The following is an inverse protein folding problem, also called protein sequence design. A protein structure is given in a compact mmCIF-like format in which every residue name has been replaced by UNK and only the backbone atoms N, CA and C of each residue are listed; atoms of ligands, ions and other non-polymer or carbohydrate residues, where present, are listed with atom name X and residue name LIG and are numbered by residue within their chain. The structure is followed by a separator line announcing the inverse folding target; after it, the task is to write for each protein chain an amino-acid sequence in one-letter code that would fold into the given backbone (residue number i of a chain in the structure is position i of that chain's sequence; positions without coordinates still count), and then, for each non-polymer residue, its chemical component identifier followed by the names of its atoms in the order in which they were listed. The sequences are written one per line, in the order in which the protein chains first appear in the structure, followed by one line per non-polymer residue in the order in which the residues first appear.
data_IF_325427310406
#
_entry.id   IF_325427310406
#
_cell.length_a   1.000
_cell.length_b   1.000
_cell.length_c   1.000
_cell.angle_alpha   90.00
_cell.angle_beta   90.00
_cell.angle_gamma   90.00
#
_symmetry.space_group_name_H-M   'P 1'
#
loop_
_entity.id
_entity.type
_entity.pdbx_description
1 polymer ?
#
# COMPACT_ATOMS: atom_id res chain seq x y z
N UNK A 1 -18.42 -14.99 15.23
CA UNK A 1 -16.77 -15.36 15.38
C UNK A 1 -16.71 -16.60 14.32
N UNK A 2 -15.98 -16.77 13.54
CA UNK A 2 -15.76 -17.92 11.85
C UNK A 2 -14.71 -18.85 12.57
N UNK A 3 -14.36 -19.88 13.21
CA UNK A 3 -13.24 -20.01 13.53
C UNK A 3 -12.26 -20.56 12.40
N UNK A 4 -12.91 -21.13 11.16
CA UNK A 4 -12.54 -21.86 10.16
C UNK A 4 -11.91 -20.74 9.52
N UNK A 5 -12.36 -19.64 9.09
CA UNK A 5 -12.03 -18.53 8.60
C UNK A 5 -10.47 -17.95 9.31
N UNK A 6 -10.53 -17.73 10.55
CA UNK A 6 -9.75 -17.29 11.49
C UNK A 6 -8.53 -17.83 11.63
N UNK A 7 -8.20 -19.58 11.33
CA UNK A 7 -7.36 -20.42 10.78
C UNK A 7 -6.77 -20.14 9.51
N UNK A 8 -7.73 -20.02 8.49
CA UNK A 8 -6.66 -20.17 7.21
C UNK A 8 -6.11 -18.43 7.02
N UNK A 9 -6.64 -17.81 8.12
CA UNK A 9 -5.98 -16.32 8.07
C UNK A 9 -4.91 -16.28 8.51
N UNK A 10 -4.36 -17.18 9.87
CA UNK A 10 -3.48 -17.24 10.69
C UNK A 10 -2.49 -18.53 9.28
N UNK A 11 -2.77 -19.59 8.74
CA UNK A 11 -1.78 -20.05 8.19
C UNK A 11 -1.39 -19.47 7.16
N UNK A 12 -2.31 -17.91 6.45
CA UNK A 12 -1.66 -17.27 5.64
C UNK A 12 -0.79 -15.70 6.18
N UNK A 13 -0.63 -16.26 7.15
CA UNK A 13 0.50 -15.32 8.01
C UNK A 13 0.37 -13.89 8.38
N UNK A 14 -1.26 -13.54 8.95
CA UNK A 14 -1.76 -13.05 9.68
C UNK A 14 -1.99 -13.63 11.32
N UNK A 15 -1.16 -12.60 11.73
CA UNK A 15 -0.47 -12.89 13.01
C UNK A 15 -0.75 -11.82 14.02
N UNK A 16 -2.28 -12.18 14.52
CA UNK A 16 -2.73 -10.68 15.67
C UNK A 16 -2.98 -11.70 17.05
N UNK A 17 -3.27 -11.19 17.97
CA UNK A 17 -3.37 -12.07 18.97
C UNK A 17 -4.84 -12.60 18.87
N UNK A 18 -5.40 -11.90 18.37
CA UNK A 18 -7.07 -12.68 17.94
C UNK A 18 -7.71 -12.09 16.88
N UNK A 19 -8.16 -13.02 15.89
CA UNK A 19 -8.81 -12.61 15.00
C UNK A 19 -10.13 -13.74 15.15
N UNK A 20 -11.52 -12.60 14.48
CA UNK A 20 -12.40 -13.40 14.78
C UNK A 20 -13.03 -13.66 13.01
N UNK A 21 -12.40 -13.67 12.25
CA UNK A 21 -12.77 -14.21 11.13
C UNK A 21 -13.66 -13.76 10.28
N UNK A 22 -14.09 -12.49 10.54
CA UNK A 22 -14.92 -11.31 10.07
C UNK A 22 -14.35 -10.58 8.98
N UNK A 23 -15.07 -10.34 7.40
CA UNK A 23 -14.54 -10.80 6.35
C UNK A 23 -14.87 -8.78 6.15
N UNK A 24 -13.94 -8.54 5.24
CA UNK A 24 -13.94 -7.27 5.11
C UNK A 24 -15.27 -6.13 4.43
N UNK A 25 -16.19 -6.65 3.83
CA UNK A 25 -17.49 -6.29 3.55
C UNK A 25 -18.55 -6.13 5.07
N UNK A 26 -18.47 -7.31 5.53
CA UNK A 26 -19.27 -7.02 6.96
C UNK A 26 -18.76 -5.74 8.18
N UNK A 27 -17.16 -6.15 8.48
CA UNK A 27 -16.48 -4.64 8.66
C UNK A 27 -17.13 -3.25 8.53
N UNK A 28 -16.87 -3.26 6.85
CA UNK A 28 -17.42 -2.02 6.61
C UNK A 28 -18.78 -1.18 6.84
N UNK A 29 -19.80 -2.84 7.05
CA UNK A 29 -21.16 -2.74 7.04
C UNK A 29 -21.44 -2.53 8.83
N UNK A 30 -20.61 -2.60 9.88
CA UNK A 30 -20.27 -2.73 10.97
C UNK A 30 -20.05 -0.81 11.21
N UNK A 31 -18.90 -0.31 10.38
CA UNK A 31 -18.38 1.29 10.64
C UNK A 31 -19.49 2.12 10.21
N UNK A 32 -20.44 1.43 9.35
CA UNK A 32 -21.54 2.78 8.76
C UNK A 32 -22.89 2.86 9.51
N UNK A 33 -22.68 2.02 10.98
CA UNK A 33 -23.40 1.92 12.20
C UNK A 33 -22.96 3.38 13.06
N UNK A 34 -21.60 3.71 13.33
CA UNK A 34 -21.79 4.52 14.25
C UNK A 34 -20.22 5.83 13.41
N UNK A 35 -21.05 7.14 13.84
CA UNK A 35 -20.41 8.40 13.58
C UNK A 35 -18.63 8.13 13.79
N UNK A 36 -17.77 8.72 13.13
CA UNK A 36 -16.58 9.07 13.03
C UNK A 36 -16.20 9.61 14.59
N UNK A 37 -15.28 8.65 15.32
CA UNK A 37 -14.82 8.76 16.52
C UNK A 37 -12.92 8.72 16.52
N UNK A 38 -12.72 9.92 17.43
CA UNK A 38 -11.22 9.88 17.70
C UNK A 38 -10.64 8.64 18.56
N UNK A 39 -11.48 9.05 19.82
CA UNK A 39 -10.99 8.50 21.08
C UNK A 39 -11.28 6.66 20.96
N UNK A 40 -12.91 6.34 20.14
CA UNK A 40 -12.49 5.13 19.55
C UNK A 40 -11.85 4.58 18.51
N UNK A 41 -10.98 4.99 17.68
CA UNK A 41 -10.84 5.00 16.85
C UNK A 41 -9.72 4.47 17.37
N UNK A 42 -8.87 5.10 18.39
CA UNK A 42 -7.41 5.33 18.84
C UNK A 42 -7.49 3.92 20.11
N UNK A 43 -8.86 3.71 20.39
CA UNK A 43 -8.74 2.76 21.28
C UNK A 43 -8.86 1.40 20.78
N UNK A 44 -9.25 1.01 19.46
CA UNK A 44 -9.67 0.22 18.72
C UNK A 44 -8.29 -0.11 18.42
N UNK A 45 -7.59 0.76 17.40
CA UNK A 45 -6.20 0.67 17.32
C UNK A 45 -4.83 0.11 18.38
N UNK A 46 -5.25 0.37 19.24
CA UNK A 46 -4.21 -0.22 20.48
C UNK A 46 -5.05 -1.65 20.59
N UNK A 47 -5.39 -2.11 20.39
CA UNK A 47 -5.70 -3.37 20.39
C UNK A 47 -5.01 -4.21 19.57
N UNK A 48 -4.56 -5.30 20.00
CA UNK A 48 -3.72 -6.71 18.40
C UNK A 48 -4.74 -7.63 18.26
N UNK A 49 -5.97 -7.02 17.75
CA UNK A 49 -7.26 -7.91 17.35
C UNK A 49 -7.24 -7.54 15.26
N UNK A 50 -7.11 -8.19 14.86
CA UNK A 50 -7.55 -7.56 13.15
C UNK A 50 -8.71 -6.89 12.96
N UNK A 51 -9.84 -7.42 13.15
CA UNK A 51 -10.69 -6.35 12.47
C UNK A 51 -10.85 -5.41 13.40
N UNK A 52 -10.58 -5.02 14.75
CA UNK A 52 -10.96 -3.70 15.48
C UNK A 52 -9.39 -2.78 14.88
N UNK A 53 -8.41 -3.07 14.30
CA UNK A 53 -7.85 -2.57 13.57
C UNK A 53 -8.29 -1.59 12.65
N UNK A 54 -8.86 -2.41 11.79
CA UNK A 54 -9.63 -2.61 10.02
C UNK A 54 -10.77 -1.83 10.40
N UNK A 55 -11.79 -1.48 11.63
CA UNK A 55 -12.72 -0.24 12.07
C UNK A 55 -11.92 0.91 12.42
N UNK A 56 -10.31 1.05 12.83
CA UNK A 56 -10.10 2.20 13.35
C UNK A 56 -9.31 2.85 12.18
N UNK A 57 -9.43 2.38 10.87
CA UNK A 57 -8.82 2.80 9.76
C UNK A 57 -9.95 3.64 9.44
N UNK A 58 -11.69 3.39 9.22
CA UNK A 58 -12.48 4.03 8.79
C UNK A 58 -13.35 4.54 9.61
N UNK A 59 -13.49 4.63 11.05
CA UNK A 59 -13.84 5.64 12.04
C UNK A 59 -13.09 6.44 12.67
N UNK A 60 -11.86 6.90 12.08
CA UNK A 60 -11.04 7.95 12.30
C UNK A 60 -11.42 9.38 11.33
N UNK A 61 -11.91 10.51 12.01
CA UNK A 61 -12.14 11.32 11.50
C UNK A 61 -10.84 12.15 10.80
N UNK A 62 -10.68 12.06 9.46
CA UNK A 62 -9.69 12.36 8.59
C UNK A 62 -9.36 13.74 8.86
N UNK A 63 -9.88 14.92 9.31
CA UNK A 63 -9.49 16.69 9.73
C UNK A 63 -8.39 16.35 10.55
N UNK A 64 -8.40 15.24 11.50
CA UNK A 64 -7.76 15.38 12.63
C UNK A 64 -7.14 13.86 13.06
N UNK A 65 -6.76 13.15 11.93
CA UNK A 65 -5.00 12.61 11.65
C UNK A 65 -4.23 13.11 11.60
N UNK A 66 -3.38 13.67 12.00
CA UNK A 66 -2.27 14.04 12.16
C UNK A 66 -1.01 13.53 11.34
N UNK A 67 -0.06 13.75 10.76
CA UNK A 67 0.96 13.42 9.96
C UNK A 67 1.92 12.44 10.98
N UNK A 68 1.90 12.48 12.14
CA UNK A 68 2.76 12.18 13.42
C UNK A 68 2.43 10.85 13.89
N UNK A 69 0.76 10.49 13.52
CA UNK A 69 0.12 9.91 14.22
C UNK A 69 -0.14 9.04 13.12
N UNK A 70 -0.07 9.54 11.72
CA UNK A 70 -0.14 8.57 10.11
C UNK A 70 0.98 7.48 10.43
N UNK A 71 2.04 8.49 10.80
CA UNK A 71 3.59 7.37 10.32
C UNK A 71 3.74 6.32 11.61
N UNK A 72 3.27 6.60 13.04
CA UNK A 72 3.14 5.88 13.80
C UNK A 72 2.32 4.81 13.36
N UNK A 73 0.84 5.00 13.11
CA UNK A 73 0.31 3.77 12.30
C UNK A 73 1.10 2.87 11.51
N UNK A 74 1.98 3.69 10.10
CA UNK A 74 2.63 2.69 9.03
C UNK A 74 3.67 2.30 9.82
N UNK A 75 4.53 2.46 10.84
CA UNK A 75 5.33 2.13 11.44
C UNK A 75 4.84 0.47 11.71
N UNK A 76 3.72 0.67 12.49
CA UNK A 76 3.29 -0.59 13.49
C UNK A 76 2.92 -1.36 12.49
N UNK A 77 2.33 -1.51 11.35
CA UNK A 77 1.88 -2.59 9.91
C UNK A 77 2.92 -3.39 9.68
N UNK A 78 2.86 -4.67 9.66
CA UNK A 78 3.77 -5.68 9.41
C UNK A 78 2.88 -6.19 8.04
N UNK A 79 1.49 -7.08 8.19
CA UNK A 79 0.58 -7.59 7.07
C UNK A 79 -0.04 -6.49 6.34
N UNK A 80 -0.16 -7.05 4.96
CA UNK A 80 -0.82 -6.69 3.74
C UNK A 80 -1.89 -5.91 4.00
N UNK A 81 -2.67 -7.22 4.49
CA UNK A 81 -4.41 -6.73 4.24
C UNK A 81 -4.58 -5.59 5.43
N UNK A 82 -4.09 -4.89 6.21
CA UNK A 82 -4.03 -4.00 7.64
C UNK A 82 -3.42 -2.65 6.50
N UNK A 83 -2.15 -2.86 5.72
CA UNK A 83 -1.51 -1.62 4.63
C UNK A 83 -2.42 -1.66 3.93
N UNK A 84 -3.54 -2.36 2.91
CA UNK A 84 -4.34 -2.36 2.07
C UNK A 84 -5.68 -1.41 2.65
N UNK A 85 -6.09 -1.70 4.06
CA UNK A 85 -7.24 -1.00 3.94
C UNK A 85 -6.50 0.04 4.77
N UNK A 86 -5.52 0.68 5.60
CA UNK A 86 -4.90 1.74 6.01
C UNK A 86 -4.76 2.58 4.82
N UNK A 87 -3.99 2.51 4.00
CA UNK A 87 -4.01 3.62 2.31
C UNK A 87 -5.44 3.53 1.97
N UNK A 88 -6.24 2.55 2.14
CA UNK A 88 -7.13 3.02 0.99
C UNK A 88 -8.59 3.85 1.80
N UNK A 89 -8.20 3.29 2.86
CA UNK A 89 -9.96 3.84 4.38
C UNK A 89 -9.33 5.46 4.53
N UNK A 90 -8.22 5.45 5.01
CA UNK A 90 -7.42 6.53 5.44
C UNK A 90 -6.58 7.64 4.85
N UNK A 91 -5.22 6.83 4.25
CA UNK A 91 -4.24 7.41 3.80
C UNK A 91 -4.28 8.59 2.82
N UNK A 92 -4.84 7.58 1.95
CA UNK A 92 -5.29 8.29 0.48
C UNK A 92 -6.12 9.45 0.17
N UNK A 93 -7.06 9.63 1.60
CA UNK A 93 -8.08 11.03 1.79
C UNK A 93 -7.15 11.94 2.09
N UNK A 94 -5.72 12.14 2.67
CA UNK A 94 -5.17 12.77 3.83
C UNK A 94 -4.54 13.81 2.87
N UNK A 95 -4.66 15.18 2.79
CA UNK A 95 -3.67 16.58 2.02
C UNK A 95 -2.62 16.15 2.26
N UNK A 96 -1.77 15.97 2.79
CA UNK A 96 -0.47 15.41 3.29
C UNK A 96 0.00 14.19 2.58
N UNK A 97 -0.77 13.23 1.84
CA UNK A 97 -0.64 11.81 1.54
C UNK A 97 0.97 11.92 0.61
N UNK A 98 0.89 13.05 -0.12
CA UNK A 98 2.45 13.26 -0.57
C UNK A 98 3.54 12.78 0.21
N UNK A 99 3.72 13.43 1.15
CA UNK A 99 4.61 13.77 1.90
C UNK A 99 4.74 12.27 2.90
N UNK A 100 3.68 11.42 3.10
CA UNK A 100 3.77 10.10 3.87
C UNK A 100 4.24 9.13 2.60
N UNK A 101 3.90 9.07 1.22
CA UNK A 101 4.59 8.39 0.28
C UNK A 101 6.02 8.57 0.27
N UNK A 102 6.20 9.93 0.30
CA UNK A 102 7.72 10.04 -0.18
C UNK A 102 8.71 9.75 1.26
N UNK A 103 8.00 9.97 2.19
CA UNK A 103 8.76 9.96 3.43
C UNK A 103 8.47 8.03 3.75
N UNK A 104 7.68 7.53 3.68
CA UNK A 104 7.90 6.28 3.40
C UNK A 104 8.83 4.97 2.55
N UNK A 105 8.83 5.85 1.24
CA UNK A 105 9.41 5.25 -0.05
C UNK A 105 11.07 5.30 0.44
N UNK A 106 11.33 6.37 0.97
CA UNK A 106 13.08 6.56 0.98
C UNK A 106 13.23 6.12 2.56
N UNK A 107 12.40 5.23 3.19
CA UNK A 107 12.80 4.23 4.81
C UNK A 107 13.14 3.51 4.52
N UNK A 108 14.82 3.36 5.31
CA UNK A 108 15.24 2.10 5.53
C UNK A 108 14.70 0.52 5.88
N UNK A 109 13.54 0.61 6.82
CA UNK A 109 12.59 -0.26 7.03
C UNK A 109 11.81 -0.99 5.86
N UNK A 110 11.81 -2.07 5.29
CA UNK A 110 11.43 -2.53 3.99
C UNK A 110 9.71 -2.27 4.36
N UNK A 111 8.98 -2.88 5.71
CA UNK A 111 7.75 -2.77 5.22
C UNK A 111 6.86 -1.10 5.21
N UNK A 112 7.89 -0.59 6.03
CA UNK A 112 7.64 1.14 5.52
C UNK A 112 7.21 1.45 4.38
N UNK A 113 8.50 1.17 3.46
CA UNK A 113 8.97 1.41 1.97
C UNK A 113 7.71 0.68 1.49
N UNK A 114 7.28 -0.64 1.73
CA UNK A 114 5.84 -1.52 1.01
C UNK A 114 4.48 -0.23 1.37
N UNK A 115 4.69 0.73 2.59
CA UNK A 115 3.61 1.31 2.65
C UNK A 115 3.09 2.45 2.01
N UNK A 116 4.52 2.91 1.53
CA UNK A 116 4.90 3.85 1.07
C UNK A 116 4.79 3.94 -0.73
N UNK A 117 4.78 2.85 -0.77
CA UNK A 117 4.72 2.01 -2.36
C UNK A 117 2.88 1.70 -2.68
N UNK A 118 2.24 1.32 -1.74
CA UNK A 118 0.80 0.90 -1.60
C UNK A 118 -0.41 2.26 -1.55
N UNK A 119 0.87 2.94 -1.24
CA UNK A 119 -0.35 5.08 -1.03
C UNK A 119 0.01 5.21 -2.19
N UNK A 120 0.98 5.42 -2.79
CA UNK A 120 1.14 5.67 -3.95
C UNK A 120 0.57 4.89 -4.99
N UNK A 121 0.40 3.72 -5.48
CA UNK A 121 -0.65 2.86 -6.21
C UNK A 121 -2.11 3.42 -6.15
N UNK A 122 -2.19 3.51 -5.04
CA UNK A 122 -3.57 4.02 -4.05
C UNK A 122 -4.31 5.00 -5.09
N UNK A 123 -3.11 6.67 -4.85
CA UNK A 123 -3.29 8.00 -5.14
C UNK A 123 -3.65 7.60 -6.57
N UNK A 124 -2.66 7.11 -7.48
CA UNK A 124 -2.59 6.90 -9.07
C UNK A 124 -4.25 6.29 -9.22
N UNK A 125 -4.42 5.64 -8.75
CA UNK A 125 -5.46 4.36 -9.01
C UNK A 125 -6.97 5.37 -8.79
N UNK A 126 -6.86 6.77 -8.06
CA UNK A 126 -8.25 6.81 -7.67
C UNK A 126 -8.18 8.74 -8.40
N UNK A 127 -6.48 8.37 -9.48
CA UNK A 127 -6.41 9.96 -9.57
C UNK A 127 -6.26 11.56 -9.32
N UNK A 128 -5.75 10.72 -8.08
CA UNK A 128 -5.42 11.68 -7.00
C UNK A 128 -4.71 13.42 -7.51
N UNK A 129 -4.98 14.35 -7.74
CA UNK A 129 -3.92 15.70 -8.04
C UNK A 129 -2.80 15.30 -6.87
N UNK A 130 -3.01 15.16 -5.58
CA UNK A 130 -1.73 14.52 -4.73
C UNK A 130 -0.67 14.20 -5.37
N UNK A 131 -0.66 12.94 -6.66
CA UNK A 131 -0.02 12.81 -7.14
C UNK A 131 1.53 13.70 -8.50
N UNK A 132 0.60 14.53 -8.64
CA UNK A 132 1.43 15.63 -9.15
C UNK A 132 2.53 16.57 -8.55
N UNK A 133 2.31 16.30 -6.65
CA UNK A 133 3.28 16.98 -6.09
C UNK A 133 3.97 16.12 -5.44
N UNK A 134 4.46 14.62 -6.13
CA UNK A 134 5.20 13.61 -5.85
C UNK A 134 6.71 14.01 -6.53
N UNK A 135 7.62 13.49 -6.31
CA UNK A 135 8.79 13.18 -7.07
C UNK A 135 9.21 12.01 -7.47
N UNK A 136 7.95 11.63 -8.65
CA UNK A 136 7.58 10.66 -9.34
C UNK A 136 9.05 10.27 -9.66
N UNK A 137 9.95 11.20 -10.26
CA UNK A 137 11.14 10.22 -10.77
C UNK A 137 11.83 9.32 -9.72
N UNK A 138 12.16 9.99 -8.32
CA UNK A 138 12.79 9.70 -7.68
C UNK A 138 12.06 8.19 -6.85
N UNK A 139 10.07 8.59 -6.76
CA UNK A 139 9.83 7.53 -6.25
C UNK A 139 10.02 6.06 -7.51
N UNK A 140 10.10 6.11 -8.62
CA UNK A 140 10.03 5.18 -9.35
C UNK A 140 11.39 4.75 -9.26
N UNK A 141 12.73 5.59 -9.13
CA UNK A 141 13.73 4.75 -8.93
C UNK A 141 13.97 4.12 -7.91
N UNK A 142 13.93 4.31 -6.73
CA UNK A 142 13.55 3.77 -5.71
C UNK A 142 12.62 2.18 -5.75
N UNK A 143 12.00 2.30 -5.90
CA UNK A 143 10.98 0.97 -6.45
C UNK A 143 11.62 0.35 -7.81
N UNK A 144 12.47 0.98 -8.53
CA UNK A 144 13.05 -0.16 -9.71
C UNK A 144 14.56 -1.07 -8.78
N UNK A 145 15.56 -0.27 -7.51
CA UNK A 145 16.14 -0.77 -6.87
C UNK A 145 15.34 -1.80 -6.13
N UNK A 146 14.60 -1.63 -5.70
CA UNK A 146 13.79 -2.80 -4.84
C UNK A 146 13.02 -3.92 -5.28
N UNK A 147 13.19 -3.92 -6.54
CA UNK A 147 13.01 -5.42 -7.53
C UNK A 147 14.20 -6.24 -6.82
N UNK A 148 15.16 -5.89 -6.40
CA UNK A 148 16.08 -7.38 -6.23
C UNK A 148 15.90 -7.06 -4.67
N UNK A 149 15.49 -6.87 -4.07
CA UNK A 149 14.69 -7.59 -2.43
C UNK A 149 14.60 -8.69 -2.61
N UNK A 150 14.62 -9.34 -0.98
CA UNK A 150 14.27 -10.69 -0.74
C UNK A 150 13.06 -10.62 -0.23
N UNK A 151 12.37 -9.94 0.25
CA UNK A 151 10.89 -9.62 0.12
C UNK A 151 10.35 -9.78 -1.05
N UNK A 152 9.44 -10.73 -1.04
CA UNK A 152 8.25 -10.47 -2.12
C UNK A 152 7.48 -9.53 -2.19
N UNK A 153 6.94 -9.32 -1.05
CA UNK A 153 6.11 -8.10 -0.35
C UNK A 153 6.31 -6.45 -1.48
N UNK A 154 7.74 -6.29 -1.07
CA UNK A 154 8.44 -5.20 -1.30
C UNK A 154 8.14 -5.25 -2.58
N UNK A 155 9.11 -6.60 -3.60
CA UNK A 155 9.17 -6.28 -5.05
C UNK A 155 7.41 -6.18 -5.42
N UNK A 156 6.80 -7.06 -4.95
CA UNK A 156 5.05 -6.35 -5.44
C UNK A 156 4.85 -5.08 -5.24
N UNK A 157 4.77 -4.70 -4.25
CA UNK A 157 4.59 -3.36 -4.19
C UNK A 157 5.30 -2.30 -4.82
N UNK A 158 6.88 -2.61 -5.21
CA UNK A 158 7.53 -1.79 -6.17
C UNK A 158 6.95 -1.98 -7.78
N UNK A 159 6.56 -3.06 -8.50
CA UNK A 159 6.19 -3.22 -9.82
C UNK A 159 4.87 -2.47 -9.38
N UNK A 160 3.99 -2.99 -8.35
CA UNK A 160 2.65 -1.75 -8.29
C UNK A 160 2.74 -0.28 -8.34
N UNK A 161 3.80 -0.06 -7.89
CA UNK A 161 3.76 1.29 -8.32
C UNK A 161 4.10 1.43 -9.54
N UNK A 162 5.15 1.05 -10.33
CA UNK A 162 5.17 1.24 -12.10
C UNK A 162 3.82 1.13 -12.73
N UNK A 163 3.52 0.11 -12.26
CA UNK A 163 1.72 -0.24 -13.15
C UNK A 163 0.73 0.85 -13.08
N UNK A 164 0.63 1.38 -11.97
CA UNK A 164 -0.32 1.92 -11.32
C UNK A 164 -0.11 3.66 -11.91
N UNK A 165 0.99 3.74 -12.22
CA UNK A 165 1.84 5.32 -12.58
C UNK A 165 1.59 5.37 -13.97
N UNK A 166 2.15 4.03 -14.96
CA UNK A 166 1.60 3.93 -16.37
C UNK A 166 0.43 3.96 -16.56
N UNK A 167 -0.68 3.47 -15.81
CA UNK A 167 -1.48 3.15 -16.15
C UNK A 167 -2.54 4.76 -16.19
N UNK A 168 -2.21 5.76 -15.82
CA UNK A 168 -2.47 7.08 -15.44
C UNK A 168 -2.42 8.02 -16.97
N UNK A 169 -1.04 7.78 -18.12
CA UNK A 169 -1.26 8.03 -19.43
C UNK A 169 -0.49 7.25 -20.18
N UNK A 170 -0.76 7.41 -21.70
CA UNK A 170 0.67 6.82 -22.42
C UNK A 170 1.99 7.92 -22.26
N UNK A 171 2.26 8.63 -21.69
CA UNK A 171 3.18 9.55 -21.43
C UNK A 171 4.05 8.61 -19.97
N UNK A 172 3.06 8.57 -19.21
CA UNK A 172 3.60 8.09 -18.12
C UNK A 172 4.16 6.26 -18.57
N UNK A 173 3.57 5.79 -18.90
CA UNK A 173 4.40 4.38 -19.78
C UNK A 173 4.95 4.08 -20.41
N UNK A 174 5.37 5.42 -21.23
CA UNK A 174 6.60 5.45 -21.71
C UNK A 174 7.87 5.83 -20.89
N UNK A 175 7.35 6.49 -20.21
CA UNK A 175 8.46 6.73 -18.87
C UNK A 175 9.04 5.57 -18.40
N UNK A 176 7.91 4.81 -17.48
CA UNK A 176 8.59 3.92 -17.27
C UNK A 176 9.20 2.73 -17.67
N UNK A 177 8.71 2.20 -18.84
CA UNK A 177 9.19 1.77 -19.87
C UNK A 177 10.56 2.32 -20.34
N UNK A 178 10.90 3.08 -20.39
CA UNK A 178 12.29 4.51 -20.99
C UNK A 178 13.26 3.72 -19.32
N UNK A 179 12.63 3.79 -18.16
CA UNK A 179 13.42 3.36 -16.60
C UNK A 179 13.39 2.15 -16.95
N UNK A 180 12.86 1.40 -16.88
CA UNK A 180 13.86 -0.17 -17.18
C UNK A 180 13.93 -0.84 -18.53
N UNK A 181 14.29 -0.10 -19.42
CA UNK A 181 14.63 -0.51 -20.83
C UNK A 181 16.06 -0.74 -20.45
N UNK A 182 17.12 -0.89 -18.70
CA UNK A 182 17.90 -1.36 -18.73
C UNK A 182 18.47 -3.07 -17.96
N UNK A 183 17.07 -3.09 -18.03
CA UNK A 183 16.22 -4.71 -17.47
C UNK A 183 16.59 -5.58 -18.56
N UNK A 184 16.60 -5.23 -20.08
CA UNK A 184 16.47 -5.43 -21.37
C UNK A 184 17.66 -7.07 -21.55
N UNK A 185 18.91 -6.56 -20.93
CA UNK A 185 19.69 -7.38 -20.83
C UNK A 185 21.02 -8.05 -19.40
N UNK A 186 19.93 -7.94 -18.75
CA UNK A 186 19.66 -8.33 -17.57
C UNK A 186 19.75 -10.14 -17.27
N UNK A 187 20.67 -10.62 -16.48
CA UNK A 187 21.04 -12.23 -16.47
C UNK A 187 19.80 -12.06 -15.14
N UNK A 188 19.01 -12.24 -14.46
CA UNK A 188 18.55 -12.11 -13.01
C UNK A 188 16.44 -12.36 -13.81
N UNK A 189 16.41 -13.77 -13.41
CA UNK A 189 15.10 -13.86 -13.60
C UNK A 189 13.81 -13.25 -13.04
N UNK A 190 14.05 -12.33 -12.00
CA UNK A 190 12.65 -11.82 -11.44
C UNK A 190 12.99 -10.49 -11.92
N UNK A 191 14.07 -9.82 -12.80
CA UNK A 191 14.12 -8.51 -13.42
C UNK A 191 13.06 -8.89 -14.60
N UNK A 192 13.82 -10.00 -15.53
CA UNK A 192 13.39 -10.38 -16.87
C UNK A 192 11.47 -10.50 -16.59
N UNK A 193 11.07 -11.15 -15.38
CA UNK A 193 9.49 -11.28 -15.38
C UNK A 193 9.12 -10.10 -15.14
N UNK A 194 9.76 -8.87 -14.55
CA UNK A 194 9.03 -7.86 -14.24
C UNK A 194 9.22 -7.01 -15.19
N UNK A 195 10.50 -6.90 -16.14
CA UNK A 195 10.21 -6.43 -17.69
C UNK A 195 8.83 -6.71 -18.18
N UNK A 196 8.63 -8.22 -17.81
CA UNK A 196 7.93 -8.94 -19.40
C UNK A 196 6.61 -8.31 -18.64
N UNK A 197 6.11 -8.48 -17.59
CA UNK A 197 4.70 -7.41 -17.16
C UNK A 197 4.28 -6.36 -17.55
N UNK A 198 5.87 -5.33 -17.28
CA UNK A 198 5.41 -4.03 -17.38
C UNK A 198 5.54 -4.38 -19.09
N UNK A 199 5.86 -4.07 -19.84
CA UNK A 199 5.87 -4.57 -21.59
C UNK A 199 4.52 -5.02 -22.04
N UNK A 200 3.88 -6.06 -21.08
CA UNK A 200 2.63 -7.15 -21.39
C UNK A 200 0.98 -5.93 -21.03
N UNK A 201 2.11 -5.18 -19.76
CA UNK A 201 1.22 -4.21 -18.77
C UNK A 201 0.51 -2.97 -19.95
N UNK A 202 1.51 -2.66 -20.57
CA UNK A 202 1.38 -1.08 -21.28
C UNK A 202 1.07 -1.38 -22.92
N UNK A 203 1.34 -2.65 -23.06
CA UNK A 203 0.54 -2.84 -24.54
C UNK A 203 1.81 -2.89 -25.63
N UNK A 204 3.33 -3.50 -25.29
CA UNK A 204 4.09 -3.33 -25.63
C UNK A 204 4.71 -4.99 -25.95
N UNK A 205 4.29 -5.53 -27.44
CA UNK A 205 4.74 -7.05 -27.59
C UNK A 205 6.43 -6.88 -27.60
N UNK A 206 6.54 -8.35 -26.75
CA UNK A 206 7.81 -8.67 -26.22
C UNK A 206 8.83 -9.65 -27.55
#
# INVERSE_FOLDING_TARGET
MNGAVSSSMRDKGINYRMNFGVGIPRINQISEKYEQDKELAETLWSDDVRELKILATLLYPIEEFSKELAMSWIVEIKDQELREQLCKNLLQKLTYANELVEESAKNNIEHIRCTGYWLFARLCITKSETVEKINCDELLQNAISDFNSQSMLLRQAALNTLKYYGRISGENATNVLQKVSHLEGSKNHVEKEILSILKFEFGVDS
#
